data_IF_031640405255
#
_entry.id   IF_031640405255
#
_cell.length_a   1.000
_cell.length_b   1.000
_cell.length_c   1.000
_cell.angle_alpha   90.00
_cell.angle_beta   90.00
_cell.angle_gamma   90.00
#
_symmetry.space_group_name_H-M   'P 1'
#
loop_
_entity.id
_entity.type
_entity.pdbx_description
1 polymer ?
#
# COMPACT_ATOMS: atom_id res chain seq x y z
N UNK A 1 -11.97 42.91 31.10
CA UNK A 1 -10.60 42.28 31.51
C UNK A 1 -10.97 40.87 31.53
N UNK A 2 -12.21 39.87 31.07
CA UNK A 2 -12.00 38.79 31.09
C UNK A 2 -12.19 37.76 29.86
N UNK A 3 -12.14 38.77 28.56
CA UNK A 3 -11.88 38.41 27.45
C UNK A 3 -10.87 37.79 26.49
N UNK A 4 -9.88 37.98 27.27
CA UNK A 4 -8.80 38.27 26.75
C UNK A 4 -7.79 36.61 27.36
N UNK A 5 -8.40 35.74 27.54
CA UNK A 5 -7.93 34.22 27.47
C UNK A 5 -8.68 33.18 26.90
N UNK A 6 -9.20 33.15 26.33
CA UNK A 6 -9.82 32.16 25.34
C UNK A 6 -8.96 31.77 24.65
N UNK A 7 -8.24 32.57 23.66
CA UNK A 7 -7.52 32.26 21.99
C UNK A 7 -5.91 31.65 22.55
N UNK A 8 -5.76 30.94 23.19
CA UNK A 8 -4.84 30.10 23.28
C UNK A 8 -4.47 29.25 22.17
N UNK A 9 -4.12 29.65 20.81
CA UNK A 9 -3.81 28.86 19.55
C UNK A 9 -3.27 27.48 20.09
N UNK A 10 -3.96 26.49 20.00
CA UNK A 10 -3.57 25.52 20.04
C UNK A 10 -2.24 25.22 19.29
N UNK A 11 -0.58 25.20 19.71
CA UNK A 11 0.69 25.22 19.02
C UNK A 11 0.51 23.81 19.00
N UNK A 12 0.16 23.04 17.63
CA UNK A 12 0.17 21.84 16.97
C UNK A 12 2.22 21.78 17.39
N UNK A 13 1.90 20.35 18.59
CA UNK A 13 3.59 20.47 19.10
C UNK A 13 3.74 19.67 17.43
N UNK A 14 4.74 20.09 16.89
CA UNK A 14 6.01 18.98 15.83
C UNK A 14 6.15 18.06 16.41
N UNK A 15 5.83 16.92 16.10
CA UNK A 15 6.85 15.45 16.56
C UNK A 15 7.72 15.16 15.35
N UNK A 16 8.48 15.46 16.13
CA UNK A 16 9.78 15.47 15.47
C UNK A 16 10.32 14.17 14.47
N UNK A 17 9.88 13.44 15.34
CA UNK A 17 10.03 11.18 14.85
C UNK A 17 8.86 11.43 13.77
N UNK A 18 8.02 12.38 13.97
CA UNK A 18 7.19 11.73 12.23
C UNK A 18 7.99 12.90 11.18
N UNK A 19 7.83 13.75 11.44
CA UNK A 19 8.95 14.80 10.54
C UNK A 19 9.79 13.67 9.74
N UNK A 20 10.75 13.15 10.36
CA UNK A 20 12.20 12.65 10.11
C UNK A 20 11.52 10.94 9.10
N UNK A 21 9.97 10.48 9.83
CA UNK A 21 10.08 9.02 9.05
C UNK A 21 9.63 9.67 7.36
N UNK A 22 8.79 10.68 7.54
CA UNK A 22 8.20 11.03 6.14
C UNK A 22 9.31 11.15 5.28
N UNK A 23 10.73 11.54 5.68
CA UNK A 23 11.69 11.95 4.48
C UNK A 23 12.00 10.94 4.09
N UNK A 24 11.35 9.62 4.71
CA UNK A 24 12.39 8.04 3.92
C UNK A 24 11.04 7.83 2.26
N UNK A 25 12.05 7.43 1.74
CA UNK A 25 11.85 7.39 0.56
C UNK A 25 11.29 5.94 0.09
N UNK A 26 10.12 5.82 -0.59
CA UNK A 26 9.15 4.83 -1.04
C UNK A 26 8.38 4.74 -2.68
N UNK A 27 8.88 3.54 -2.83
CA UNK A 27 8.10 2.86 -4.44
C UNK A 27 6.49 3.14 -3.74
N UNK A 28 6.16 3.13 -4.87
CA UNK A 28 4.13 2.73 -4.30
C UNK A 28 3.63 1.60 -5.28
N UNK A 29 3.17 0.48 -4.95
CA UNK A 29 3.00 -0.60 -5.13
C UNK A 29 1.63 -1.23 -4.95
N UNK A 30 0.66 -1.91 -5.47
CA UNK A 30 -0.47 -2.31 -4.94
C UNK A 30 -0.45 -4.09 -5.17
N UNK A 31 -0.67 -4.31 -3.65
CA UNK A 31 -1.02 -5.39 -3.23
C UNK A 31 -2.25 -6.15 -3.59
N UNK A 32 -2.35 -6.64 -4.60
CA UNK A 32 -3.41 -7.53 -4.88
C UNK A 32 -3.50 -9.47 -3.81
N UNK A 33 -4.55 -9.03 -3.54
CA UNK A 33 -4.56 -10.30 -2.76
C UNK A 33 -6.56 -10.82 -3.19
N UNK A 34 -6.64 -12.01 -2.72
CA UNK A 34 -7.81 -12.86 -2.96
C UNK A 34 -8.65 -13.33 -1.61
N UNK A 35 -9.75 -13.49 -1.09
CA UNK A 35 -10.44 -14.00 -0.60
C UNK A 35 -11.01 -15.02 -0.86
N UNK A 36 -12.09 -15.55 -0.22
CA UNK A 36 -12.85 -16.64 -0.39
C UNK A 36 -14.12 -15.86 -1.28
N UNK A 37 -14.87 -14.89 -1.01
CA UNK A 37 -15.75 -13.76 -1.49
C UNK A 37 -15.10 -12.11 -2.20
N UNK A 38 -14.45 -12.44 -2.13
CA UNK A 38 -13.48 -10.99 -2.34
C UNK A 38 -12.37 -11.04 -3.07
N UNK A 39 -11.78 -9.46 -3.89
CA UNK A 39 -10.80 -9.76 -4.93
C UNK A 39 -10.62 -8.28 -4.13
N UNK A 40 -9.11 -7.72 -3.50
CA UNK A 40 -9.34 -6.78 -3.30
C UNK A 40 -7.71 -6.14 -3.73
N UNK A 41 -7.12 -4.72 -3.90
CA UNK A 41 -6.14 -3.92 -4.21
C UNK A 41 -5.65 -3.47 -2.99
N UNK A 42 -4.59 -3.00 -2.62
CA UNK A 42 -4.51 -1.77 -1.75
C UNK A 42 -3.27 -1.33 -2.00
N UNK A 43 -3.06 0.19 -2.33
CA UNK A 43 -1.28 0.57 -1.94
C UNK A 43 -0.71 0.58 -0.96
N UNK A 44 0.33 0.36 -1.07
CA UNK A 44 1.47 -0.04 -0.09
C UNK A 44 2.48 0.74 -0.63
N UNK A 45 3.55 1.25 0.50
CA UNK A 45 4.65 2.17 0.19
C UNK A 45 5.56 1.34 1.17
N UNK A 46 5.10 0.81 2.22
CA UNK A 46 6.56 0.11 3.25
C UNK A 46 6.56 -1.53 2.12
N UNK A 47 7.27 -1.53 1.16
CA UNK A 47 7.47 -2.96 0.61
C UNK A 47 9.09 -2.83 0.14
N UNK A 48 9.64 -4.07 0.54
CA UNK A 48 11.47 -4.20 0.33
C UNK A 48 11.64 -5.52 -0.13
N UNK A 49 12.61 -5.57 -0.79
CA UNK A 49 13.26 -7.08 -0.73
C UNK A 49 14.07 -7.65 1.12
N UNK A 50 13.49 -8.63 1.43
CA UNK A 50 14.32 -8.92 2.82
C UNK A 50 15.10 -10.23 2.25
N UNK A 51 15.28 -10.84 1.20
CA UNK A 51 16.50 -11.91 1.41
C UNK A 51 17.14 -12.42 -0.21
N UNK A 52 18.12 -12.47 -0.22
CA UNK A 52 18.41 -13.00 -1.61
C UNK A 52 18.28 -14.60 -1.79
N UNK A 53 18.44 -15.48 -0.82
CA UNK A 53 18.09 -16.88 -1.00
C UNK A 53 17.55 -17.25 0.44
N UNK A 54 15.97 -17.75 0.42
CA UNK A 54 15.13 -17.51 -0.67
C UNK A 54 15.01 -16.14 -1.03
N UNK A 55 13.93 -15.94 -2.43
CA UNK A 55 13.92 -14.52 -3.08
C UNK A 55 12.45 -14.06 -2.05
N UNK A 56 12.69 -13.02 -1.23
CA UNK A 56 11.80 -12.68 0.00
C UNK A 56 11.96 -11.28 -0.37
N UNK A 57 10.20 -10.45 -0.11
CA UNK A 57 9.86 -9.35 0.06
C UNK A 57 9.03 -9.11 0.87
N UNK A 58 9.05 -8.43 1.59
CA UNK A 58 8.14 -7.72 2.92
C UNK A 58 7.01 -6.73 2.41
N UNK A 59 5.80 -6.85 2.94
CA UNK A 59 4.98 -5.70 2.62
C UNK A 59 4.41 -5.32 4.45
N UNK A 60 4.66 -4.06 4.71
CA UNK A 60 3.93 -3.76 6.05
C UNK A 60 2.19 -3.50 5.81
N UNK A 61 1.29 -4.24 6.50
CA UNK A 61 0.20 -4.75 6.21
C UNK A 61 -0.78 -4.05 7.69
N UNK A 62 -1.45 -2.82 7.57
CA UNK A 62 -3.01 -2.65 8.91
C UNK A 62 -3.05 -3.54 9.29
N UNK A 63 -3.50 -3.99 10.22
CA UNK A 63 -3.74 -5.00 11.24
C UNK A 63 -5.00 -5.11 10.78
N UNK A 64 -6.40 -4.07 10.24
CA UNK A 64 -7.49 -3.86 10.07
C UNK A 64 -8.20 -4.48 8.43
N UNK A 65 -6.50 -4.04 7.31
CA UNK A 65 -6.99 -4.20 6.45
C UNK A 65 -7.78 -5.22 5.63
N UNK A 66 -8.14 -5.53 3.99
CA UNK A 66 -8.79 -6.80 3.48
C UNK A 66 -7.37 -7.38 3.27
N UNK A 67 -6.54 -6.68 2.85
CA UNK A 67 -5.56 -7.87 2.16
C UNK A 67 -4.57 -8.81 3.42
N UNK A 68 -4.37 -7.88 4.53
CA UNK A 68 -4.05 -8.81 5.10
C UNK A 68 -4.94 -10.08 5.97
N UNK A 69 -6.44 -9.42 5.99
CA UNK A 69 -7.38 -10.77 6.29
C UNK A 69 -7.39 -11.67 5.14
N UNK A 70 -7.41 -11.18 3.48
CA UNK A 70 -7.42 -12.42 2.55
C UNK A 70 -5.69 -13.24 2.58
N UNK A 71 -4.72 -12.15 3.14
CA UNK A 71 -3.48 -13.15 3.26
C UNK A 71 -3.10 -14.25 4.53
N UNK A 72 -4.32 -13.87 5.12
CA UNK A 72 -4.41 -14.88 6.88
C UNK A 72 -5.18 -15.68 6.15
N UNK A 73 -6.09 -15.99 4.85
CA UNK A 73 -7.29 -17.03 4.44
C UNK A 73 -6.26 -18.10 3.48
N UNK A 74 -5.56 -16.75 2.37
CA UNK A 74 -5.13 -17.90 1.55
C UNK A 74 -4.08 -17.99 1.35
N UNK A 75 -2.67 -17.22 2.20
CA UNK A 75 -1.48 -17.65 2.20
C UNK A 75 -0.52 -17.43 0.91
N UNK A 76 -1.53 -15.91 0.03
CA UNK A 76 -0.90 -15.48 -1.30
C UNK A 76 -1.44 -14.37 -1.60
N UNK A 77 -0.39 -13.87 -2.38
CA UNK A 77 -0.86 -12.62 -2.87
C UNK A 77 0.21 -11.95 -3.74
N UNK A 78 0.20 -10.61 -4.33
CA UNK A 78 0.72 -10.28 -5.53
C UNK A 78 1.46 -8.52 -5.24
N UNK A 79 2.86 -8.47 -5.64
CA UNK A 79 2.69 -6.81 -5.50
C UNK A 79 3.19 -6.32 -6.95
N UNK A 80 2.32 -5.89 -7.19
CA UNK A 80 1.95 -4.94 -8.27
C UNK A 80 3.37 -3.36 -8.81
N UNK A 81 3.86 -3.47 -10.15
CA UNK A 81 4.10 -2.26 -9.93
C UNK A 81 4.27 -1.05 -10.37
N UNK A 82 3.78 -0.31 -10.47
CA UNK A 82 3.05 1.13 -11.20
C UNK A 82 4.46 1.99 -11.70
N UNK A 83 3.87 2.70 -13.17
CA UNK A 83 4.90 3.62 -13.84
C UNK A 83 4.17 4.75 -13.21
N UNK A 84 5.22 6.22 -13.18
CA UNK A 84 4.87 7.39 -12.96
C UNK A 84 3.55 7.85 -13.51
N UNK A 85 3.53 7.69 -14.74
CA UNK A 85 2.18 7.68 -15.49
C UNK A 85 0.72 7.34 -15.34
N UNK A 86 0.98 6.17 -14.27
CA UNK A 86 -0.11 5.42 -13.50
C UNK A 86 -0.49 6.07 -12.29
N UNK A 87 -0.34 7.33 -12.48
CA UNK A 87 -1.04 7.92 -10.80
C UNK A 87 -2.38 8.21 -10.69
N UNK A 88 -3.50 8.40 -11.70
CA UNK A 88 -4.82 8.33 -11.42
C UNK A 88 -4.97 6.63 -11.29
N UNK A 89 -4.62 6.03 -11.69
CA UNK A 89 -5.02 4.32 -11.55
C UNK A 89 -4.55 4.20 -10.21
N UNK A 90 -3.20 4.44 -9.58
CA UNK A 90 -2.87 3.94 -8.38
C UNK A 90 -3.08 4.90 -7.26
N UNK A 91 -4.16 6.27 -7.67
CA UNK A 91 -4.87 6.95 -6.69
C UNK A 91 -6.43 6.15 -5.90
N UNK A 92 -6.62 5.26 -6.90
CA UNK A 92 -7.92 4.39 -6.90
C UNK A 92 -7.90 3.47 -5.41
N UNK A 93 -6.41 2.99 -5.31
CA UNK A 93 -5.72 1.89 -4.08
C UNK A 93 -5.70 2.86 -2.72
N UNK A 94 -5.82 3.84 -2.77
CA UNK A 94 -5.42 4.63 -1.29
C UNK A 94 -6.75 4.62 -0.88
N UNK A 95 -7.02 3.93 0.05
CA UNK A 95 -8.34 3.84 1.05
C UNK A 95 -7.44 3.63 2.09
N UNK A 96 -6.80 4.34 2.72
CA UNK A 96 -6.53 3.74 4.90
C UNK A 96 -8.00 3.23 5.31
N UNK A 97 -7.93 2.94 6.15
CA UNK A 97 -9.50 2.94 7.57
C UNK A 97 -9.31 4.25 8.10
N UNK A 98 -8.44 4.69 8.31
CA UNK A 98 -8.04 6.43 9.22
C UNK A 98 -7.34 7.19 7.96
N UNK A 99 -8.45 8.08 7.22
CA UNK A 99 -8.37 8.94 6.88
C UNK A 99 -7.40 10.39 6.93
N UNK A 100 -7.10 10.15 8.32
CA UNK A 100 -6.00 11.45 8.83
C UNK A 100 -4.75 10.43 8.53
N UNK A 101 -4.22 9.23 7.93
CA UNK A 101 -3.10 9.20 8.13
C UNK A 101 -2.48 8.97 6.50
N UNK A 102 -2.95 9.55 5.56
CA UNK A 102 -2.53 10.05 4.39
C UNK A 102 -2.67 11.59 4.18
N UNK A 103 -1.35 12.14 4.18
CA UNK A 103 -1.12 13.21 3.76
C UNK A 103 -0.89 13.54 2.77
N UNK A 104 -1.59 14.93 2.07
CA UNK A 104 -2.05 15.35 0.57
C UNK A 104 -3.26 15.17 0.31
N UNK A 105 -3.91 14.14 0.44
CA UNK A 105 -5.23 13.58 0.39
C UNK A 105 -6.43 14.29 0.81
N UNK A 106 -7.30 14.72 -0.79
CA UNK A 106 -8.19 15.50 -0.34
C UNK A 106 -9.68 14.80 0.79
N UNK A 107 -9.78 15.78 1.66
CA UNK A 107 -11.31 15.36 2.39
C UNK A 107 -12.19 14.94 1.57
N UNK A 108 -12.64 14.94 0.43
CA UNK A 108 -13.75 14.28 -0.21
C UNK A 108 -13.55 12.69 -0.25
N UNK A 109 -11.92 12.28 -1.15
CA UNK A 109 -11.28 11.56 -1.07
C UNK A 109 -11.36 10.48 0.01
N UNK A 110 -10.77 11.25 1.35
CA UNK A 110 -10.72 10.58 2.17
C UNK A 110 -11.90 9.40 3.26
N UNK A 111 -12.75 10.07 3.09
CA UNK A 111 -14.44 9.47 3.53
C UNK A 111 -14.78 8.08 2.57
N UNK A 112 -14.18 8.26 1.51
CA UNK A 112 -14.66 7.21 0.72
C UNK A 112 -14.34 5.97 0.81
N UNK A 113 -15.32 4.79 1.25
CA UNK A 113 -15.27 2.96 1.16
C UNK A 113 -15.93 2.85 0.11
N UNK A 114 -14.90 2.38 -0.89
CA UNK A 114 -15.65 1.60 -2.14
C UNK A 114 -14.77 -0.08 -2.66
N UNK A 115 -15.50 -0.40 -3.35
CA UNK A 115 -14.28 -1.52 -4.00
C UNK A 115 -13.40 -0.66 -5.04
N UNK A 116 -12.04 -1.29 -4.62
CA UNK A 116 -11.02 -0.54 -5.26
C UNK A 116 -10.87 -1.89 -6.72
N UNK A 117 -11.03 -2.45 -6.93
CA UNK A 117 -11.00 -3.38 -8.23
C UNK A 117 -11.98 -3.01 -9.29
N UNK A 118 -13.51 -2.73 -8.83
CA UNK A 118 -14.16 -2.16 -9.67
C UNK A 118 -14.52 -1.74 -11.20
N UNK A 119 -14.53 -2.27 -11.95
CA UNK A 119 -13.85 -1.76 -12.93
C UNK A 119 -12.27 -1.77 -13.50
N UNK A 120 -11.48 -1.97 -12.63
CA UNK A 120 -9.84 -2.55 -13.12
C UNK A 120 -9.55 -3.43 -13.59
N UNK A 121 -9.32 -3.68 -14.69
CA UNK A 121 -8.68 -4.56 -15.68
C UNK A 121 -7.61 -5.37 -14.78
N UNK A 122 -7.61 -6.48 -14.54
CA UNK A 122 -6.50 -7.76 -14.27
C UNK A 122 -6.56 -9.38 -14.54
N UNK A 123 -5.66 -9.72 -14.52
CA UNK A 123 -5.62 -11.27 -14.71
C UNK A 123 -5.42 -11.81 -13.33
N UNK A 124 -5.84 -12.79 -13.24
CA UNK A 124 -5.46 -13.88 -11.99
C UNK A 124 -4.20 -14.32 -12.17
N UNK A 125 -3.66 -14.12 -11.22
CA UNK A 125 -2.18 -14.80 -11.27
C UNK A 125 -2.13 -16.67 -11.75
N UNK A 126 -1.06 -16.89 -12.03
CA UNK A 126 -1.55 -18.43 -12.42
C UNK A 126 -1.60 -19.65 -11.14
N UNK A 127 -0.17 -19.18 -9.96
CA UNK A 127 0.21 -19.78 -8.70
C UNK A 127 -0.37 -19.40 -7.38
N UNK A 128 -0.90 -17.92 -6.98
CA UNK A 128 -1.83 -17.50 -6.22
C UNK A 128 -3.31 -16.80 -6.73
N UNK A 129 -3.82 -17.42 -8.06
CA UNK A 129 -5.47 -16.04 -8.35
C UNK A 129 -5.08 -14.78 -7.89
N UNK A 130 -4.54 -14.62 -7.11
CA UNK A 130 -4.27 -12.88 -7.20
C UNK A 130 -4.60 -12.14 -8.57
N UNK A 131 -5.27 -10.86 -8.06
CA UNK A 131 -5.26 -9.92 -9.68
C UNK A 131 -3.57 -9.47 -9.74
N UNK A 132 -3.22 -9.56 -10.84
CA UNK A 132 -2.49 -9.12 -11.56
C UNK A 132 -2.85 -7.86 -12.44
N UNK A 133 -2.48 -6.32 -12.11
CA UNK A 133 -3.33 -5.63 -13.04
C UNK A 133 -2.62 -5.66 -14.72
N UNK A 134 -3.25 -5.16 -15.40
CA UNK A 134 -3.60 -5.32 -16.78
C UNK A 134 -1.86 -3.79 -17.10
N UNK A 135 -2.73 -2.99 -16.61
CA UNK A 135 -1.26 -1.82 -16.51
C UNK A 135 -0.14 -1.48 -15.62
N UNK A 136 -0.13 -2.71 -14.92
CA UNK A 136 1.29 -2.78 -14.21
C UNK A 136 2.26 -2.68 -14.95
N UNK A 137 3.66 -2.22 -14.64
CA UNK A 137 4.67 -2.90 -14.93
C UNK A 137 5.36 -4.20 -15.12
N UNK A 138 5.51 -4.32 -13.69
CA UNK A 138 5.98 -5.80 -13.35
C UNK A 138 4.85 -6.18 -12.39
N UNK A 139 5.19 -7.37 -11.91
CA UNK A 139 4.24 -7.94 -10.85
C UNK A 139 5.63 -9.03 -9.99
N UNK A 140 5.27 -9.17 -9.02
CA UNK A 140 5.81 -10.39 -8.32
C UNK A 140 4.45 -11.68 -7.88
N UNK A 141 4.30 -12.63 -7.78
CA UNK A 141 3.39 -13.81 -7.49
C UNK A 141 3.80 -14.16 -6.09
N UNK A 142 3.53 -14.05 -4.70
CA UNK A 142 4.37 -14.51 -3.65
C UNK A 142 3.27 -15.63 -2.53
N UNK A 143 3.81 -16.36 -2.40
CA UNK A 143 3.19 -17.56 -0.83
C UNK A 143 3.77 -16.43 0.36
N UNK A 144 3.65 -16.39 1.57
CA UNK A 144 3.53 -15.80 2.30
C UNK A 144 4.45 -17.19 3.20
N UNK A 145 5.26 -16.24 3.91
CA UNK A 145 6.22 -17.45 3.75
C UNK A 145 6.04 -16.83 5.58
N UNK A 146 5.72 -15.81 6.34
CA UNK A 146 5.72 -15.50 7.69
C UNK A 146 5.01 -13.99 7.81
N UNK A 147 3.97 -14.03 8.51
CA UNK A 147 3.28 -12.85 9.62
C UNK A 147 3.86 -12.06 10.42
N UNK A 148 4.31 -11.03 10.88
CA UNK A 148 5.31 -10.69 11.94
C UNK A 148 4.13 -9.19 12.45
N UNK A 149 3.74 -9.60 13.72
CA UNK A 149 3.11 -8.70 14.24
C UNK A 149 3.94 -7.84 14.90
N UNK A 150 3.81 -6.62 14.38
CA UNK A 150 4.67 -5.32 14.35
C UNK A 150 3.89 -4.07 15.20
N UNK A 151 3.06 -3.73 16.40
CA UNK A 151 2.14 -2.92 16.75
C UNK A 151 0.87 -2.78 15.77
N UNK A 152 0.78 -1.51 15.08
CA UNK A 152 -0.56 -1.50 14.26
C UNK A 152 -0.31 -2.13 13.01
N UNK A 153 0.83 -2.39 13.01
CA UNK A 153 0.99 -3.53 11.48
C UNK A 153 1.24 -4.54 11.66
N UNK A 154 1.16 -5.19 10.57
CA UNK A 154 1.78 -7.24 10.53
C UNK A 154 3.06 -6.78 9.09
N UNK A 155 4.03 -7.31 9.54
CA UNK A 155 5.03 -7.71 8.59
C UNK A 155 4.80 -8.63 7.77
N UNK A 156 3.90 -8.64 6.69
CA UNK A 156 4.20 -9.92 5.87
C UNK A 156 5.17 -10.30 5.02
N UNK A 157 6.02 -11.31 5.12
CA UNK A 157 7.31 -11.72 4.50
C UNK A 157 6.65 -12.35 3.63
N UNK A 158 6.55 -13.03 2.16
CA UNK A 158 6.32 -13.38 0.68
C UNK A 158 7.36 -13.90 0.20
N UNK A 159 7.32 -15.53 -0.12
CA UNK A 159 8.23 -16.05 -0.75
C UNK A 159 8.12 -15.81 -2.16
N UNK A 160 8.94 -14.86 -3.02
CA UNK A 160 8.82 -15.10 -4.58
C UNK A 160 8.56 -16.52 -5.02
N UNK A 161 7.01 -16.45 -5.65
CA UNK A 161 7.21 -18.03 -6.85
C UNK A 161 7.18 -18.07 -8.31
N UNK A 162 6.76 -16.63 -9.05
CA UNK A 162 7.37 -15.98 -10.10
C UNK A 162 7.01 -14.62 -10.40
N UNK A 163 7.63 -13.82 -11.87
CA UNK A 163 7.54 -12.57 -11.96
C UNK A 163 7.61 -12.31 -13.40
N UNK A 164 6.62 -11.31 -14.17
CA UNK A 164 7.61 -11.01 -15.15
C UNK A 164 7.25 -9.37 -15.25
N UNK A 165 7.95 -8.69 -16.51
CA UNK A 165 7.64 -7.49 -16.63
C UNK A 165 7.07 -7.17 -17.78
N UNK A 166 6.03 -6.63 -17.79
CA UNK A 166 4.92 -6.18 -18.32
C UNK A 166 5.14 -5.58 -19.37
N UNK A 167 5.51 -4.65 -19.41
CA UNK A 167 5.69 -3.20 -20.31
C UNK A 167 7.05 -2.54 -19.35
N UNK A 168 7.71 -1.74 -20.51
CA UNK A 168 8.63 -0.81 -20.32
C UNK A 168 8.62 0.81 -19.38
N UNK A 169 8.99 1.42 -18.66
CA UNK A 169 9.01 2.40 -18.16
C UNK A 169 10.22 3.33 -18.09
N UNK A 170 10.37 5.13 -18.07
CA UNK A 170 11.50 5.57 -17.96
C UNK A 170 11.26 5.61 -16.01
N UNK A 171 10.25 5.42 -15.39
CA UNK A 171 10.61 5.92 -14.20
C UNK A 171 8.81 4.94 -13.81
N UNK A 172 9.28 4.65 -12.53
CA UNK A 172 8.46 4.17 -11.36
C UNK A 172 7.82 4.60 -10.09
N UNK A 173 6.32 4.41 -10.38
CA UNK A 173 5.63 5.38 -9.06
C UNK A 173 6.16 5.62 -7.38
N UNK A 174 6.31 6.51 -7.09
CA UNK A 174 7.11 6.61 -5.77
C UNK A 174 6.00 7.80 -5.00
N UNK A 175 6.32 7.40 -3.74
CA UNK A 175 5.55 8.83 -2.59
C UNK A 175 5.96 10.26 -3.13
N UNK A 176 6.61 10.66 -3.38
CA UNK A 176 7.14 12.10 -3.83
C UNK A 176 6.48 11.86 -5.26
N UNK A 177 6.16 11.32 -6.36
CA UNK A 177 5.24 11.30 -7.89
C UNK A 177 3.86 11.71 -7.37
N UNK A 178 3.46 11.27 -6.28
CA UNK A 178 2.10 11.81 -5.79
C UNK A 178 1.86 12.65 -4.92
N UNK A 179 3.03 13.15 -4.30
CA UNK A 179 2.92 13.79 -3.24
C UNK A 179 2.27 13.71 -1.83
N UNK A 180 2.45 12.61 -1.93
CA UNK A 180 1.47 11.83 -0.62
C UNK A 180 2.50 11.08 0.41
N UNK A 181 2.27 11.07 1.48
CA UNK A 181 2.95 10.57 2.50
C UNK A 181 2.20 9.65 3.34
N UNK A 182 2.61 8.19 3.85
CA UNK A 182 2.30 7.10 4.95
C UNK A 182 3.21 7.09 5.68
N UNK A 183 3.86 7.37 6.68
CA UNK A 183 4.97 7.51 7.61
C UNK A 183 4.30 8.43 8.88
N UNK A 184 5.03 8.38 9.97
CA UNK A 184 4.70 9.17 10.81
C UNK A 184 4.69 8.73 12.17
#
# INVERSE_FOLDING_TARGET
MAEEQVIRSRRIEIDPIAETLEMFTYGLYIIGSRGSDNVNGMMADWVMQVSFQPRLVACSLEKNSTTLRNLRETGVFTVNLLAAEDRELARKFAQPRDASKIQGRSETGSALIYDKMRGIPYWDGEHTACPILQAGLAYVECEVHELIDLGDHVLAVGRVLTCAVLRESTELLTNRILGWSYAG
#
